data_IF_817523653880
#
_entry.id   IF_817523653880
#
_cell.length_a   1.000
_cell.length_b   1.000
_cell.length_c   1.000
_cell.angle_alpha   90.00
_cell.angle_beta   90.00
_cell.angle_gamma   90.00
#
_symmetry.space_group_name_H-M   'P 1'
#
loop_
_entity.id
_entity.type
_entity.pdbx_description
1 polymer ?
#
# COMPACT_ATOMS: atom_id res chain seq x y z
N UNK A 1 -13.86 1.05 1.90
CA UNK A 1 -15.08 2.38 1.34
C UNK A 1 -15.48 1.53 0.24
N UNK A 2 -15.90 2.15 -0.95
CA UNK A 2 -16.46 2.00 -2.04
C UNK A 2 -15.53 2.12 -3.03
N UNK A 3 -14.99 3.20 -2.79
CA UNK A 3 -13.89 3.94 -3.38
C UNK A 3 -12.81 2.94 -3.46
N UNK A 4 -12.22 2.90 -1.96
CA UNK A 4 -10.87 1.55 -1.85
C UNK A 4 -11.50 0.34 -2.81
N UNK A 5 -12.11 0.36 -2.71
CA UNK A 5 -12.51 -1.31 -3.59
C UNK A 5 -12.58 -1.50 -5.02
N UNK A 6 -12.70 -0.30 -5.57
CA UNK A 6 -12.88 0.06 -6.80
C UNK A 6 -11.67 1.32 -7.68
N UNK A 7 -10.53 1.40 -6.90
CA UNK A 7 -9.52 1.99 -7.39
C UNK A 7 -9.18 1.06 -7.78
N UNK A 8 -7.82 1.30 -8.59
CA UNK A 8 -7.13 0.78 -9.26
C UNK A 8 -5.76 0.56 -8.35
N UNK A 9 -5.47 1.41 -7.45
CA UNK A 9 -4.44 1.17 -6.38
C UNK A 9 -4.74 2.30 -5.23
N UNK A 10 -4.58 1.25 -4.05
CA UNK A 10 -5.13 2.27 -3.23
C UNK A 10 -4.22 2.02 -1.68
N UNK A 11 -4.06 3.26 -0.97
CA UNK A 11 -2.94 2.95 0.00
C UNK A 11 -3.73 3.32 1.51
N UNK A 12 -3.72 2.41 2.28
CA UNK A 12 -4.65 2.58 3.46
C UNK A 12 -3.95 3.16 4.71
N UNK A 13 -3.99 4.30 4.96
CA UNK A 13 -2.92 5.26 5.80
C UNK A 13 -3.44 6.49 5.92
N UNK A 14 -2.98 6.99 6.66
CA UNK A 14 -3.43 8.49 7.32
C UNK A 14 -2.71 9.60 6.07
N UNK A 15 -3.15 10.18 5.40
CA UNK A 15 -3.25 11.24 4.35
C UNK A 15 -1.64 12.15 4.56
N UNK A 16 -1.37 11.87 5.38
CA UNK A 16 0.32 13.08 6.14
C UNK A 16 1.09 12.36 5.55
N UNK A 17 1.05 11.28 6.45
CA UNK A 17 2.33 10.08 6.53
C UNK A 17 2.49 9.66 5.54
N UNK A 18 1.08 9.74 4.15
CA UNK A 18 1.20 8.81 3.03
C UNK A 18 1.92 10.07 1.83
N UNK A 19 1.66 10.87 2.08
CA UNK A 19 1.71 11.68 0.83
C UNK A 19 3.79 12.23 1.40
N UNK A 20 3.81 12.60 2.77
CA UNK A 20 5.55 12.36 2.79
C UNK A 20 6.32 11.37 2.23
N UNK A 21 5.87 10.35 2.84
CA UNK A 21 6.08 9.25 2.15
C UNK A 21 6.22 8.70 0.46
N UNK A 22 5.59 9.10 -0.57
CA UNK A 22 5.26 8.95 -1.58
C UNK A 22 6.59 10.21 -1.96
N UNK A 23 6.37 11.15 -1.61
CA UNK A 23 7.63 12.21 -2.09
C UNK A 23 9.38 11.53 -1.76
N UNK A 24 9.11 11.03 -0.62
CA UNK A 24 10.50 10.34 -0.63
C UNK A 24 10.81 8.80 -1.62
N UNK A 25 9.88 8.25 -1.92
CA UNK A 25 9.40 7.05 -2.46
C UNK A 25 9.59 7.80 -4.04
N UNK A 26 9.04 8.23 -4.23
CA UNK A 26 9.59 9.00 -5.33
C UNK A 26 10.90 9.66 -6.21
N UNK A 27 11.77 10.32 -5.31
CA UNK A 27 13.00 10.35 -5.19
C UNK A 27 14.01 9.25 -5.23
N UNK A 28 13.47 8.68 -4.65
CA UNK A 28 14.45 6.67 -4.74
C UNK A 28 13.91 6.48 -5.97
N UNK A 29 12.55 6.52 -6.49
CA UNK A 29 12.24 5.30 -7.74
C UNK A 29 12.98 6.11 -9.02
N UNK A 30 13.49 7.57 -9.11
CA UNK A 30 13.72 8.38 -10.08
C UNK A 30 14.89 7.66 -10.74
N UNK A 31 15.74 7.34 -9.83
CA UNK A 31 17.04 6.37 -10.21
C UNK A 31 17.06 5.03 -11.06
N UNK A 32 16.24 4.45 -10.64
CA UNK A 32 15.35 3.12 -11.55
C UNK A 32 15.48 3.11 -12.75
N UNK A 33 15.86 2.32 -13.84
CA UNK A 33 15.64 2.08 -15.19
C UNK A 33 14.04 1.63 -15.49
N UNK A 34 13.50 2.19 -16.74
CA UNK A 34 12.19 2.57 -17.09
C UNK A 34 11.68 1.10 -17.05
N UNK A 35 12.03 -0.49 -17.17
CA UNK A 35 11.57 -1.44 -16.95
C UNK A 35 11.31 -2.01 -15.57
N UNK A 36 12.53 -1.85 -14.73
CA UNK A 36 12.16 -2.22 -13.26
C UNK A 36 10.80 -1.14 -12.65
N UNK A 37 11.07 -0.35 -12.92
CA UNK A 37 9.21 0.65 -12.68
C UNK A 37 8.21 -0.04 -13.60
N UNK A 38 8.37 -0.57 -14.40
CA UNK A 38 7.56 -1.16 -15.24
C UNK A 38 6.71 -2.60 -14.42
N UNK A 39 8.11 -3.32 -14.12
CA UNK A 39 7.92 -4.31 -13.39
C UNK A 39 7.25 -4.32 -11.64
N UNK A 40 7.50 -3.42 -11.44
CA UNK A 40 6.91 -2.70 -10.24
C UNK A 40 5.24 -2.49 -10.30
N UNK A 41 4.93 -1.95 -11.32
CA UNK A 41 3.43 -1.67 -11.44
C UNK A 41 2.83 -2.77 -12.19
N UNK A 42 3.35 -3.86 -13.13
CA UNK A 42 2.60 -5.07 -13.41
C UNK A 42 2.56 -6.05 -12.38
N UNK A 43 3.69 -5.79 -10.79
CA UNK A 43 2.91 -7.13 -10.13
C UNK A 43 2.66 -6.55 -8.93
N UNK A 44 1.95 -5.24 -8.95
CA UNK A 44 1.09 -4.86 -7.91
C UNK A 44 -0.33 -5.36 -8.50
N UNK A 45 -0.97 -5.89 -7.26
CA UNK A 45 -2.68 -6.66 -7.33
C UNK A 45 -3.39 -5.52 -6.24
N UNK A 46 -4.44 -5.01 -6.23
CA UNK A 46 -4.55 -3.94 -5.78
C UNK A 46 -5.86 -4.76 -4.48
N UNK A 47 -6.08 -5.75 -5.10
CA UNK A 47 -6.78 -6.61 -4.15
C UNK A 47 -6.49 -7.51 -2.86
N UNK A 48 -5.40 -8.17 -3.57
CA UNK A 48 -3.98 -8.40 -2.58
C UNK A 48 -3.44 -7.67 -1.22
N UNK A 49 -3.46 -6.77 -1.87
CA UNK A 49 -3.14 -5.29 -1.40
C UNK A 49 -4.10 -5.06 0.20
N UNK A 50 -5.56 -5.10 -0.34
CA UNK A 50 -6.47 -4.31 0.44
C UNK A 50 -6.58 -5.96 1.35
N UNK A 51 -6.77 -7.00 0.84
CA UNK A 51 -6.75 -8.55 1.99
C UNK A 51 -5.56 -8.38 3.22
N UNK A 52 -4.46 -8.12 2.26
CA UNK A 52 -3.00 -8.12 3.48
C UNK A 52 -3.60 -6.87 4.72
N UNK A 53 -4.03 -5.67 3.88
CA UNK A 53 -4.21 -4.70 5.09
C UNK A 53 -5.08 -5.71 5.98
N UNK A 54 -6.31 -6.02 5.29
CA UNK A 54 -7.41 -6.57 6.29
C UNK A 54 -6.81 -7.50 7.35
N UNK A 55 -6.01 -8.46 7.06
CA UNK A 55 -5.74 -9.35 8.38
C UNK A 55 -4.89 -8.66 8.82
N UNK A 56 -3.80 -7.71 8.59
CA UNK A 56 -3.10 -6.79 9.57
C UNK A 56 -3.93 -6.42 10.82
N UNK A 57 -5.27 -5.55 10.60
CA UNK A 57 -5.96 -5.41 11.77
C UNK A 57 -6.61 -6.66 11.94
N UNK A 58 -7.27 -7.47 11.74
CA UNK A 58 -7.66 -8.56 12.55
C UNK A 58 -6.32 -9.41 13.56
N UNK A 59 -5.44 -9.25 13.23
CA UNK A 59 -3.96 -9.84 13.99
C UNK A 59 -3.66 -9.05 14.51
N UNK A 60 -3.85 -7.71 14.82
CA UNK A 60 -3.72 -6.69 15.71
C UNK A 60 -4.59 -6.48 16.85
N UNK A 61 -6.28 -7.03 16.19
CA UNK A 61 -6.77 -7.00 17.17
C UNK A 61 -6.94 -8.01 18.35
N UNK A 62 -6.55 -9.00 17.62
CA UNK A 62 -6.76 -10.63 18.59
C UNK A 62 -5.23 -10.37 19.51
N UNK A 63 -4.29 -9.86 18.66
CA UNK A 63 -2.86 -9.91 19.59
C UNK A 63 -3.08 -8.89 20.85
N UNK A 64 -4.13 -7.35 20.81
CA UNK A 64 -4.16 -6.90 21.93
C UNK A 64 -5.45 -7.49 22.83
N UNK A 65 -6.20 -8.35 22.93
CA UNK A 65 -6.99 -8.94 23.29
C UNK A 65 -6.22 -9.85 24.01
N UNK A 66 -5.65 -10.52 23.57
CA UNK A 66 -4.76 -11.71 24.33
C UNK A 66 -3.56 -11.16 25.23
N UNK A 67 -3.44 -9.80 25.05
CA UNK A 67 -2.41 -9.34 25.97
C UNK A 67 -2.84 -8.69 27.02
#
# INVERSE_FOLDING_TARGET
SRTARTATVTIVDDVTRALNKMIEIAKELKTLEHDALVEIVKSFDNKRNLQRVLDYICKRLKDMYYS
#
